data_IF_880773014722
#
_entry.id   IF_880773014722
#
_cell.length_a   1.000
_cell.length_b   1.000
_cell.length_c   1.000
_cell.angle_alpha   90.00
_cell.angle_beta   90.00
_cell.angle_gamma   90.00
#
_symmetry.space_group_name_H-M   'P 1'
#
loop_
_entity.id
_entity.type
_entity.pdbx_description
1 polymer ?
#
# COMPACT_ATOMS: atom_id res chain seq x y z
N UNK A 1 -67.35 17.98 33.84
CA UNK A 1 -66.81 18.56 35.33
C UNK A 1 -65.62 17.48 35.31
N UNK A 2 -64.12 17.75 34.96
CA UNK A 2 -63.33 17.92 36.14
C UNK A 2 -62.94 16.54 36.50
N UNK A 3 -61.13 16.62 36.66
CA UNK A 3 -60.10 17.29 36.67
C UNK A 3 -58.96 16.93 36.72
N UNK A 4 -57.90 17.29 36.29
CA UNK A 4 -56.63 16.56 37.08
C UNK A 4 -55.91 16.20 37.89
N UNK A 5 -55.11 14.94 37.91
CA UNK A 5 -53.97 15.04 38.19
C UNK A 5 -53.08 13.71 38.25
N UNK A 6 -51.48 13.45 37.59
CA UNK A 6 -50.51 12.60 38.24
C UNK A 6 -50.37 11.28 37.58
N UNK A 7 -48.97 11.40 37.23
CA UNK A 7 -48.16 10.07 36.94
C UNK A 7 -47.79 10.36 35.44
N UNK A 8 -47.22 11.17 35.10
CA UNK A 8 -45.51 9.80 34.31
C UNK A 8 -45.75 8.86 34.01
N UNK A 9 -45.39 8.55 32.30
CA UNK A 9 -44.07 7.96 32.03
C UNK A 9 -44.37 6.97 30.38
N UNK A 10 -43.08 8.32 29.85
CA UNK A 10 -42.93 7.65 28.84
C UNK A 10 -43.42 8.47 27.04
N UNK A 11 -43.26 9.09 26.19
CA UNK A 11 -43.86 9.08 25.12
C UNK A 11 -43.35 8.59 24.24
N UNK A 12 -44.69 7.58 24.08
CA UNK A 12 -44.58 7.02 22.28
C UNK A 12 -45.34 7.57 21.82
N UNK A 13 -44.55 8.38 20.64
CA UNK A 13 -45.39 9.48 19.55
C UNK A 13 -45.72 8.14 18.50
N UNK A 14 -46.67 7.95 18.03
CA UNK A 14 -47.47 7.28 16.84
C UNK A 14 -48.54 8.81 16.23
N UNK A 15 -48.35 8.97 15.16
CA UNK A 15 -49.21 9.78 14.29
C UNK A 15 -48.32 10.26 12.85
N UNK A 16 -48.30 9.71 11.76
CA UNK A 16 -49.47 9.89 10.70
C UNK A 16 -49.57 10.96 9.78
N UNK A 17 -50.01 11.03 8.77
CA UNK A 17 -49.31 10.64 7.51
C UNK A 17 -49.20 11.60 6.55
N UNK A 18 -48.44 10.99 5.24
CA UNK A 18 -48.97 11.53 4.23
C UNK A 18 -47.37 12.37 3.40
N UNK A 19 -47.01 11.53 2.17
CA UNK A 19 -46.32 12.34 1.58
C UNK A 19 -46.62 11.78 0.21
N UNK A 20 -47.41 11.96 -1.01
CA UNK A 20 -48.01 11.14 -2.55
C UNK A 20 -46.60 11.41 -3.42
N UNK A 21 -46.54 10.67 -4.05
CA UNK A 21 -45.48 10.82 -5.39
C UNK A 21 -43.89 10.70 -5.56
N UNK A 22 -43.34 9.78 -5.66
CA UNK A 22 -42.02 9.62 -5.93
C UNK A 22 -41.24 10.47 -7.39
N UNK A 23 -39.99 10.39 -7.73
CA UNK A 23 -38.77 9.26 -7.35
C UNK A 23 -37.41 10.51 -7.52
N UNK A 24 -36.44 10.64 -6.76
CA UNK A 24 -35.14 10.52 -7.57
C UNK A 24 -34.27 10.94 -6.89
N UNK A 25 -33.34 9.80 -5.85
CA UNK A 25 -32.05 10.59 -6.20
C UNK A 25 -30.95 8.88 -5.69
N UNK A 26 -30.30 8.62 -6.62
CA UNK A 26 -28.89 7.93 -6.52
C UNK A 26 -28.77 6.43 -5.86
N UNK A 27 -28.25 5.49 -6.57
CA UNK A 27 -27.63 4.05 -5.81
C UNK A 27 -26.42 4.22 -5.92
N UNK A 28 -25.48 5.64 -5.45
CA UNK A 28 -24.45 6.23 -5.63
C UNK A 28 -23.88 6.16 -4.00
N UNK A 29 -24.58 5.47 -2.97
CA UNK A 29 -23.56 5.56 -2.00
C UNK A 29 -22.92 4.31 -1.21
N UNK A 30 -23.13 3.31 -2.31
CA UNK A 30 -22.87 2.05 -1.97
C UNK A 30 -21.20 1.48 -2.76
N UNK A 31 -21.06 2.59 -3.69
CA UNK A 31 -19.25 2.29 -4.27
C UNK A 31 -18.54 2.97 -3.84
N UNK A 32 -18.42 4.01 -2.92
CA UNK A 32 -17.54 4.70 -2.27
C UNK A 32 -16.26 4.06 -1.03
N UNK A 33 -16.90 3.12 -0.77
CA UNK A 33 -15.90 2.11 0.47
C UNK A 33 -14.69 1.12 0.02
N UNK A 34 -14.57 0.74 -1.44
CA UNK A 34 -14.04 -0.24 -1.80
C UNK A 34 -12.58 0.42 -2.90
N UNK A 35 -13.16 1.31 -3.45
CA UNK A 35 -11.98 2.18 -4.84
C UNK A 35 -11.01 2.84 -3.87
N UNK A 36 -10.62 2.63 -3.01
CA UNK A 36 -9.67 3.62 -1.70
C UNK A 36 -8.39 3.25 -1.79
N UNK A 37 -7.92 1.69 -1.72
CA UNK A 37 -7.31 0.75 -1.23
C UNK A 37 -6.41 0.12 -2.68
N UNK A 38 -6.58 0.25 -3.82
CA UNK A 38 -6.42 -0.19 -5.08
C UNK A 38 -5.18 0.55 -5.84
N UNK A 39 -5.52 1.94 -6.01
CA UNK A 39 -4.17 2.51 -6.52
C UNK A 39 -3.00 2.98 -5.64
N UNK A 40 -2.99 3.21 -4.14
CA UNK A 40 -2.08 3.31 -3.62
C UNK A 40 -0.76 2.78 -3.58
N UNK A 41 -1.40 1.15 -3.63
CA UNK A 41 -0.39 0.26 -3.57
C UNK A 41 0.63 0.17 -4.68
N UNK A 42 -0.24 0.19 -6.14
CA UNK A 42 0.31 0.84 -7.67
C UNK A 42 1.54 2.06 -7.04
N UNK A 43 0.79 2.70 -6.59
CA UNK A 43 1.40 3.99 -6.49
C UNK A 43 2.80 3.72 -6.04
N UNK A 44 2.80 3.30 -4.86
CA UNK A 44 3.90 3.14 -4.27
C UNK A 44 4.81 1.81 -4.85
N UNK A 45 4.21 0.72 -5.30
CA UNK A 45 5.31 0.11 -6.30
C UNK A 45 6.34 0.62 -7.09
N UNK A 46 5.28 1.25 -7.74
CA UNK A 46 5.61 2.05 -9.06
C UNK A 46 6.73 3.01 -8.42
N UNK A 47 6.81 3.85 -7.39
CA UNK A 47 7.80 4.69 -6.73
C UNK A 47 8.91 3.87 -6.22
N UNK A 48 8.64 2.68 -5.76
CA UNK A 48 9.88 2.08 -5.27
C UNK A 48 10.65 1.51 -6.54
N UNK A 49 9.96 1.06 -7.41
CA UNK A 49 10.44 0.59 -8.95
C UNK A 49 11.77 2.21 -9.51
N UNK A 50 10.87 2.68 -9.48
CA UNK A 50 11.70 4.10 -10.21
C UNK A 50 13.16 4.51 -9.73
N UNK A 51 12.98 4.75 -7.75
CA UNK A 51 13.89 4.85 -7.21
C UNK A 51 15.21 3.75 -7.13
N UNK A 52 14.85 2.34 -7.57
CA UNK A 52 15.54 1.55 -7.52
C UNK A 52 16.71 1.54 -8.50
N UNK A 53 15.74 1.85 -9.76
CA UNK A 53 16.18 2.30 -11.65
C UNK A 53 17.33 3.45 -11.53
N UNK A 54 17.64 4.18 -10.39
CA UNK A 54 17.85 5.21 -10.37
C UNK A 54 19.94 4.84 -10.06
N UNK A 55 19.96 3.67 -9.42
CA UNK A 55 21.49 3.69 -8.49
C UNK A 55 22.17 3.14 -10.10
N UNK A 56 23.43 3.75 -10.51
CA UNK A 56 24.23 3.22 -10.87
C UNK A 56 24.72 2.15 -11.26
N UNK A 57 25.07 1.92 -11.98
CA UNK A 57 26.21 0.52 -12.29
C UNK A 57 27.68 0.19 -12.05
N UNK A 58 28.13 -0.18 -11.46
CA UNK A 58 29.75 -0.56 -11.00
C UNK A 58 30.05 -0.97 -12.06
N UNK A 59 30.91 0.23 -12.53
CA UNK A 59 32.50 -0.90 -13.51
C UNK A 59 33.11 -1.78 -12.87
N UNK A 60 33.73 -2.85 -13.63
CA UNK A 60 33.98 -4.20 -13.13
C UNK A 60 35.68 -3.79 -11.92
N UNK A 61 36.04 -2.69 -12.23
CA UNK A 61 37.16 -1.77 -11.15
C UNK A 61 36.59 -1.33 -9.93
N UNK A 62 35.64 -0.25 -10.03
CA UNK A 62 35.00 0.15 -9.08
C UNK A 62 34.25 -1.59 -7.96
N UNK A 63 33.56 -1.71 -8.67
CA UNK A 63 33.47 -3.69 -7.78
C UNK A 63 34.51 -3.64 -7.08
N UNK A 64 35.49 -4.47 -7.78
CA UNK A 64 36.64 -4.72 -7.01
C UNK A 64 37.06 -4.15 -6.12
N UNK A 65 37.62 -3.31 -6.06
CA UNK A 65 37.71 -1.86 -5.13
C UNK A 65 36.90 -1.77 -4.09
N UNK A 66 35.58 -1.58 -4.07
CA UNK A 66 34.68 -1.66 -3.61
C UNK A 66 34.43 -3.10 -2.26
N UNK A 67 34.31 -3.57 -3.38
CA UNK A 67 34.46 -5.47 -2.15
C UNK A 67 35.75 -5.59 -1.42
N UNK A 68 36.81 -5.09 -1.78
CA UNK A 68 37.94 -5.34 -0.75
C UNK A 68 37.50 -4.54 0.78
N UNK A 69 36.79 -3.31 0.21
CA UNK A 69 36.79 -2.25 1.24
C UNK A 69 35.91 -2.83 2.16
N UNK A 70 34.26 -3.33 1.64
CA UNK A 70 33.41 -3.84 2.15
C UNK A 70 34.05 -5.12 3.15
N UNK A 71 34.83 -5.86 2.68
CA UNK A 71 35.38 -7.02 2.99
C UNK A 71 36.63 -6.54 4.81
N UNK A 72 36.42 -5.39 4.33
CA UNK A 72 37.43 -5.02 5.53
C UNK A 72 36.60 -4.09 6.83
N UNK A 73 35.51 -3.97 6.23
CA UNK A 73 34.44 -3.34 7.19
C UNK A 73 34.00 -2.37 7.05
N UNK A 74 34.24 -1.58 5.88
CA UNK A 74 34.07 -0.21 5.33
C UNK A 74 32.27 -0.25 4.93
N UNK A 75 31.29 0.07 6.30
CA UNK A 75 30.25 0.28 5.26
C UNK A 75 29.48 1.13 4.26
N UNK A 76 30.44 2.35 4.29
CA UNK A 76 29.88 2.65 3.01
C UNK A 76 30.19 2.30 2.05
N UNK A 77 31.07 1.36 1.78
CA UNK A 77 31.70 0.37 0.71
C UNK A 77 30.22 -0.50 0.27
N UNK A 78 30.08 -0.96 1.36
CA UNK A 78 29.30 -2.44 1.07
C UNK A 78 27.64 -1.71 0.86
N UNK A 79 27.40 -0.68 1.22
CA UNK A 79 26.10 0.29 1.12
C UNK A 79 26.05 0.30 -0.30
N UNK A 80 27.22 0.92 -1.24
CA UNK A 80 27.40 1.48 -2.45
C UNK A 80 26.99 -0.22 -3.33
N UNK A 81 28.07 -1.24 -2.88
CA UNK A 81 27.41 -2.57 -3.65
C UNK A 81 26.01 -3.09 -3.49
N UNK A 82 25.40 -2.86 -2.31
CA UNK A 82 24.22 -3.25 -2.55
C UNK A 82 23.08 -2.48 -2.94
N UNK A 83 23.39 -1.23 -3.48
CA UNK A 83 22.53 -0.39 -3.79
C UNK A 83 22.56 -0.54 -5.19
N UNK A 84 24.25 -0.67 -5.71
CA UNK A 84 24.12 -0.85 -7.71
C UNK A 84 23.92 -2.07 -7.72
N UNK A 85 23.23 -3.59 -7.02
CA UNK A 85 22.84 -4.05 -7.26
C UNK A 85 21.48 -4.58 -7.01
N UNK A 86 20.50 -3.25 -6.71
CA UNK A 86 19.43 -3.53 -6.39
C UNK A 86 18.32 -3.83 -7.45
N UNK A 87 18.98 -3.41 -8.77
CA UNK A 87 18.91 -3.59 -9.98
C UNK A 87 18.67 -5.11 -10.57
N UNK A 88 19.14 -6.11 -10.04
CA UNK A 88 19.87 -7.75 -10.26
C UNK A 88 18.25 -8.14 -9.54
N UNK A 89 18.27 -7.36 -8.29
CA UNK A 89 17.22 -7.90 -7.54
C UNK A 89 16.24 -8.28 -8.01
N UNK A 90 14.94 -7.42 -8.40
CA UNK A 90 14.11 -6.52 -9.82
C UNK A 90 14.24 -8.00 -10.95
N UNK A 91 15.07 -8.15 -11.65
CA UNK A 91 15.18 -8.51 -12.95
C UNK A 91 14.99 -10.34 -12.20
N UNK A 92 15.92 -10.44 -10.86
CA UNK A 92 15.68 -11.98 -10.97
C UNK A 92 14.39 -12.20 -10.17
N UNK A 93 13.78 -11.35 -9.28
CA UNK A 93 12.37 -11.26 -8.96
C UNK A 93 11.36 -11.68 -9.96
N UNK A 94 11.29 -10.73 -11.26
CA UNK A 94 10.82 -11.03 -12.10
C UNK A 94 10.94 -12.53 -12.88
N UNK A 95 11.51 -13.21 -12.82
CA UNK A 95 11.85 -14.89 -13.08
C UNK A 95 10.68 -15.48 -12.68
N UNK A 96 10.03 -15.22 -11.12
CA UNK A 96 9.95 -15.77 -10.21
C UNK A 96 8.15 -15.59 -10.24
N UNK A 97 7.85 -14.49 -10.66
CA UNK A 97 6.75 -13.78 -10.26
C UNK A 97 5.48 -14.57 -11.08
N UNK A 98 4.52 -14.61 -10.63
CA UNK A 98 3.30 -15.56 -11.19
C UNK A 98 3.31 -16.81 -10.38
N UNK A 99 3.97 -16.82 -9.89
CA UNK A 99 4.02 -18.85 -8.99
C UNK A 99 3.41 -18.69 -7.63
N UNK A 100 2.81 -17.65 -7.20
CA UNK A 100 1.78 -17.88 -5.65
C UNK A 100 2.18 -16.81 -4.99
N UNK A 101 3.39 -16.45 -5.01
CA UNK A 101 4.07 -15.24 -4.37
C UNK A 101 3.95 -14.08 -4.70
N UNK A 102 3.42 -12.92 -4.13
CA UNK A 102 3.61 -11.84 -4.79
C UNK A 102 5.15 -11.10 -4.85
N UNK A 103 5.11 -10.31 -6.16
CA UNK A 103 6.40 -9.79 -6.35
C UNK A 103 7.02 -9.09 -5.24
N UNK A 104 6.42 -8.07 -4.15
CA UNK A 104 6.98 -7.53 -3.51
C UNK A 104 8.29 -8.14 -2.34
N UNK A 105 7.09 -9.46 -2.13
CA UNK A 105 7.47 -10.37 -1.06
C UNK A 105 9.07 -11.21 -1.73
N UNK A 106 9.06 -11.29 -3.24
CA UNK A 106 10.14 -11.54 -3.92
C UNK A 106 10.99 -10.55 -3.85
N UNK A 107 10.83 -9.60 -3.61
CA UNK A 107 12.00 -8.29 -3.84
C UNK A 107 12.38 -8.18 -2.90
N UNK A 108 12.06 -8.14 -1.42
CA UNK A 108 12.00 -8.04 -0.24
C UNK A 108 13.06 -9.56 -0.03
N UNK A 109 12.84 -10.75 -0.38
CA UNK A 109 13.62 -11.92 0.14
C UNK A 109 15.18 -11.34 -1.05
N UNK A 110 14.45 -11.11 -2.08
CA UNK A 110 16.25 -10.84 -2.89
C UNK A 110 16.59 -10.20 -2.28
N UNK A 111 16.35 -8.43 -1.53
CA UNK A 111 17.21 -7.37 -1.00
C UNK A 111 17.66 -8.04 0.60
N UNK A 112 17.24 -9.02 0.94
CA UNK A 112 17.48 -9.66 1.93
C UNK A 112 18.94 -10.43 1.97
N UNK A 113 19.07 -10.72 0.88
CA UNK A 113 20.17 -12.06 0.34
C UNK A 113 21.33 -11.27 -0.29
N UNK A 114 21.58 -9.78 -0.25
CA UNK A 114 22.56 -8.85 -0.43
C UNK A 114 23.20 -8.60 0.92
#
# INVERSE_FOLDING_TARGET
MNEKSFMEIVPRDSREPGCVTDPVSNASEAKSKAAWAGEDSLSLTRRYLNDVGFHPLLSAQEERSLSRRARQGEQAARQRLIESNLRLVIKVALRYAGRGLPFMDLVEEGNLGL
#
